data_IF_030970853756
#
_entry.id   IF_030970853756
#
_cell.length_a   1.000
_cell.length_b   1.000
_cell.length_c   1.000
_cell.angle_alpha   90.00
_cell.angle_beta   90.00
_cell.angle_gamma   90.00
#
_symmetry.space_group_name_H-M   'P 1'
#
loop_
_entity.id
_entity.type
_entity.pdbx_description
1 polymer ?
#
# COMPACT_ATOMS: atom_id res chain seq x y z
N UNK A 1 15.90 -12.49 -2.32
CA UNK A 1 16.36 -11.14 -2.75
C UNK A 1 16.97 -10.31 -1.92
N UNK A 2 17.93 -9.43 -2.69
CA UNK A 2 18.76 -8.74 -1.67
C UNK A 2 18.05 -7.61 -0.88
N UNK A 3 16.92 -7.24 -1.64
CA UNK A 3 15.92 -6.26 -0.40
C UNK A 3 15.59 -6.93 1.15
N UNK A 4 15.23 -8.10 0.79
CA UNK A 4 14.79 -8.37 2.17
C UNK A 4 16.54 -8.97 2.53
N UNK A 5 17.48 -9.03 2.83
CA UNK A 5 18.82 -9.72 3.47
C UNK A 5 18.94 -8.28 4.50
N UNK A 6 18.47 -7.31 3.92
CA UNK A 6 18.85 -6.34 5.30
C UNK A 6 17.32 -6.42 6.59
N UNK A 7 16.31 -6.63 5.69
CA UNK A 7 15.09 -6.92 6.89
C UNK A 7 14.82 -7.91 7.77
N UNK A 8 16.26 -8.91 6.87
CA UNK A 8 16.05 -10.09 7.87
C UNK A 8 16.74 -10.12 9.52
N UNK A 9 17.92 -8.79 9.11
CA UNK A 9 18.85 -8.66 9.73
C UNK A 9 17.79 -7.70 10.94
N UNK A 10 16.71 -6.87 10.80
CA UNK A 10 16.09 -6.75 12.16
C UNK A 10 15.16 -6.87 13.08
N UNK A 11 15.55 -6.47 13.89
CA UNK A 11 14.46 -7.45 15.02
C UNK A 11 13.32 -7.25 14.91
N UNK A 12 12.34 -7.82 14.86
CA UNK A 12 11.12 -8.01 14.36
C UNK A 12 10.35 -8.75 15.84
N UNK A 13 8.81 -8.27 15.79
CA UNK A 13 8.28 -8.99 16.45
C UNK A 13 7.80 -10.77 15.80
N UNK A 14 7.38 -11.22 17.02
CA UNK A 14 6.88 -13.00 16.82
C UNK A 14 6.49 -13.46 15.77
N UNK A 15 5.58 -12.38 15.23
CA UNK A 15 4.49 -13.08 14.43
C UNK A 15 4.83 -12.38 13.01
N UNK A 16 5.93 -11.56 13.00
CA UNK A 16 6.00 -11.02 11.04
C UNK A 16 6.06 -12.28 10.33
N UNK A 17 5.99 -12.26 9.28
CA UNK A 17 5.75 -13.01 8.13
C UNK A 17 7.36 -13.57 7.68
N UNK A 18 7.72 -14.35 7.29
CA UNK A 18 8.42 -14.75 6.41
C UNK A 18 9.06 -14.09 5.59
N UNK A 19 10.12 -13.60 4.78
CA UNK A 19 9.90 -12.76 3.88
C UNK A 19 9.23 -12.88 2.47
N UNK A 20 9.59 -14.29 2.30
CA UNK A 20 8.44 -14.73 0.95
C UNK A 20 6.90 -14.09 0.94
N UNK A 21 6.61 -14.01 1.93
CA UNK A 21 4.96 -13.71 2.32
C UNK A 21 4.63 -13.02 1.19
N UNK A 22 5.62 -11.75 1.58
CA UNK A 22 5.37 -10.37 1.16
C UNK A 22 5.29 -10.28 -0.49
N UNK A 23 6.19 -10.88 -0.73
CA UNK A 23 6.06 -11.62 -2.57
C UNK A 23 4.82 -12.44 -3.19
N UNK A 24 4.21 -13.08 -1.87
CA UNK A 24 3.08 -13.64 -1.91
C UNK A 24 1.63 -12.72 -2.33
N UNK A 25 1.97 -12.12 -0.93
CA UNK A 25 0.85 -11.00 -0.71
C UNK A 25 0.60 -10.06 -1.57
N UNK A 26 1.95 -9.28 -2.57
CA UNK A 26 1.92 -8.29 -3.46
C UNK A 26 1.78 -9.01 -4.75
N UNK A 27 1.67 -10.20 -5.27
CA UNK A 27 1.36 -10.74 -6.32
C UNK A 27 -0.49 -11.29 -6.91
N UNK A 28 -1.00 -11.00 -5.36
CA UNK A 28 -1.83 -10.89 -5.20
C UNK A 28 -3.16 -9.39 -5.64
N UNK A 29 -2.33 -8.84 -4.51
CA UNK A 29 -2.44 -7.26 -4.64
C UNK A 29 -2.24 -6.00 -5.52
N UNK A 30 -1.32 -6.65 -6.45
CA UNK A 30 -0.98 -5.51 -7.69
C UNK A 30 -1.87 -5.46 -9.00
N UNK A 31 -1.86 -6.91 -9.08
CA UNK A 31 -3.40 -7.30 -10.06
C UNK A 31 -4.66 -6.60 -9.82
N UNK A 32 -5.08 -6.35 -8.42
CA UNK A 32 -6.08 -5.60 -7.58
C UNK A 32 -6.24 -4.30 -8.47
N UNK A 33 -4.88 -3.89 -8.03
CA UNK A 33 -4.52 -2.27 -7.96
C UNK A 33 -4.65 -1.87 -9.70
N UNK A 34 -4.39 -2.85 -10.30
CA UNK A 34 -3.50 -2.43 -12.25
C UNK A 34 -5.21 -2.34 -12.41
N UNK A 35 -5.91 -3.54 -12.15
CA UNK A 35 -7.35 -3.85 -12.52
C UNK A 35 -8.24 -2.62 -12.28
N UNK A 36 -8.09 -2.60 -10.83
CA UNK A 36 -9.11 -1.14 -9.92
C UNK A 36 -8.99 0.08 -10.32
N UNK A 37 -7.50 0.41 -10.51
CA UNK A 37 -6.94 1.79 -10.60
C UNK A 37 -6.65 2.17 -11.90
N UNK A 38 -6.74 1.65 -12.76
CA UNK A 38 -6.60 1.69 -14.05
C UNK A 38 -8.14 1.82 -14.38
N UNK A 39 -8.89 1.30 -14.37
CA UNK A 39 -10.34 1.67 -14.53
C UNK A 39 -11.01 2.67 -13.77
N UNK A 40 -10.34 3.24 -12.76
CA UNK A 40 -10.60 4.90 -12.35
C UNK A 40 -10.24 5.56 -12.94
N UNK A 41 -8.60 5.51 -13.57
CA UNK A 41 -7.78 6.50 -14.06
C UNK A 41 -8.42 6.76 -15.70
N UNK A 42 -8.85 5.03 -16.23
CA UNK A 42 -9.79 5.35 -17.40
C UNK A 42 -11.15 6.51 -17.58
N UNK A 43 -11.67 5.86 -16.74
CA UNK A 43 -12.93 6.34 -16.40
C UNK A 43 -12.67 8.07 -16.29
N UNK A 44 -11.95 8.37 -15.60
CA UNK A 44 -11.26 10.00 -15.35
C UNK A 44 -10.92 10.61 -16.64
N UNK A 45 -10.33 9.82 -17.42
CA UNK A 45 -10.17 10.53 -18.70
C UNK A 45 -11.05 10.34 -19.72
N UNK A 46 -11.82 9.85 -19.58
CA UNK A 46 -13.13 9.74 -20.06
C UNK A 46 -14.23 10.51 -19.71
N UNK A 47 -14.02 11.22 -18.67
CA UNK A 47 -14.92 12.79 -18.14
C UNK A 47 -16.24 12.12 -17.69
N UNK A 48 -16.22 10.76 -17.10
CA UNK A 48 -17.16 9.71 -16.65
C UNK A 48 -16.59 9.80 -15.15
N UNK A 49 -15.66 10.80 -14.55
CA UNK A 49 -15.19 10.42 -12.97
C UNK A 49 -14.83 11.99 -12.90
N UNK A 50 -15.33 12.73 -11.63
CA UNK A 50 -14.48 14.03 -11.67
C UNK A 50 -12.76 13.68 -11.29
N UNK A 51 -11.95 14.77 -11.68
CA UNK A 51 -10.76 14.23 -11.30
C UNK A 51 -10.51 13.90 -9.72
N UNK A 52 -11.08 14.87 -8.97
CA UNK A 52 -10.88 14.73 -7.36
C UNK A 52 -11.20 13.28 -7.01
N UNK A 53 -11.91 12.59 -7.51
CA UNK A 53 -12.10 11.10 -7.18
C UNK A 53 -10.75 10.09 -7.56
N UNK A 54 -10.06 10.81 -8.87
CA UNK A 54 -8.66 10.22 -8.88
C UNK A 54 -7.73 10.52 -7.57
N UNK A 55 -7.89 11.56 -7.58
CA UNK A 55 -6.54 12.39 -6.75
C UNK A 55 -5.62 11.15 -5.79
N UNK A 56 -6.67 10.82 -4.94
CA UNK A 56 -6.43 9.70 -3.66
C UNK A 56 -5.84 8.25 -4.36
N UNK A 57 -6.19 7.82 -5.35
CA UNK A 57 -5.99 6.83 -6.35
C UNK A 57 -4.26 7.37 -6.56
N UNK A 58 -4.07 7.95 -7.32
CA UNK A 58 -2.79 8.64 -7.77
C UNK A 58 -1.98 8.90 -6.40
N UNK A 59 -1.82 9.44 -5.77
CA UNK A 59 -1.52 9.56 -4.23
C UNK A 59 -1.23 8.23 -3.94
N UNK A 60 -2.48 7.32 -3.45
CA UNK A 60 -1.79 5.80 -2.85
C UNK A 60 -1.09 5.17 -3.45
N UNK A 61 -1.12 5.56 -4.53
CA UNK A 61 -0.21 4.91 -6.01
C UNK A 61 1.18 5.17 -5.89
N UNK A 62 1.28 6.55 -5.62
CA UNK A 62 2.60 6.93 -5.76
C UNK A 62 3.47 6.40 -4.08
N UNK A 63 2.25 6.61 -2.99
CA UNK A 63 2.89 6.35 -2.12
C UNK A 63 3.56 4.82 -1.82
N UNK A 64 2.48 4.27 -2.29
CA UNK A 64 3.29 2.25 -2.67
C UNK A 64 4.38 2.20 -3.20
N UNK A 65 4.31 3.08 -4.71
CA UNK A 65 5.62 2.64 -5.47
C UNK A 65 7.09 3.12 -4.54
N UNK A 66 6.87 4.13 -3.54
CA UNK A 66 7.98 4.53 -3.21
C UNK A 66 9.06 3.87 -1.85
N UNK A 67 7.05 3.09 -1.00
CA UNK A 67 7.57 2.54 0.20
C UNK A 67 9.00 1.58 -0.02
N UNK A 68 9.05 0.58 -1.06
CA UNK A 68 10.09 0.23 -1.02
C UNK A 68 11.59 0.56 -1.18
N UNK A 69 11.66 1.20 -1.90
CA UNK A 69 12.77 1.93 -2.08
C UNK A 69 13.37 2.89 -0.61
N UNK A 70 12.37 3.37 0.16
CA UNK A 70 11.95 3.99 1.28
C UNK A 70 12.72 3.02 2.56
N UNK A 71 11.95 1.78 2.67
CA UNK A 71 12.33 0.84 3.71
C UNK A 71 13.97 0.13 3.17
N UNK A 72 14.06 -0.58 2.25
CA UNK A 72 15.18 -1.44 1.88
C UNK A 72 16.14 -0.46 1.06
N UNK A 73 16.02 0.63 -0.06
CA UNK A 73 17.31 1.24 -0.64
C UNK A 73 17.77 2.10 0.48
N UNK A 74 16.86 3.31 1.11
CA UNK A 74 17.31 3.63 2.07
C UNK A 74 17.62 3.22 2.96
N UNK A 75 17.00 2.30 3.71
CA UNK A 75 17.13 1.56 5.02
C UNK A 75 16.83 2.33 6.57
N UNK A 76 15.36 2.94 6.26
CA UNK A 76 15.12 4.11 6.70
C UNK A 76 13.63 3.67 7.50
N UNK A 77 13.35 3.44 8.59
CA UNK A 77 12.31 2.46 9.42
C UNK A 77 11.56 3.36 9.38
N UNK A 78 11.60 4.64 10.14
CA UNK A 78 10.57 5.79 10.45
C UNK A 78 10.37 6.12 9.36
N UNK A 79 11.01 6.93 8.38
CA UNK A 79 9.95 6.91 6.60
C UNK A 79 9.23 6.02 6.57
N UNK A 80 9.70 4.85 6.12
CA UNK A 80 8.76 4.16 5.79
C UNK A 80 7.95 3.90 6.80
N UNK A 81 7.83 3.64 7.91
CA UNK A 81 6.24 3.85 9.17
C UNK A 81 5.51 4.93 8.20
N UNK A 82 6.19 6.15 7.92
CA UNK A 82 5.13 7.63 7.29
C UNK A 82 4.50 6.93 6.12
N UNK A 83 5.39 6.87 5.82
CA UNK A 83 4.90 6.04 4.07
C UNK A 83 4.12 5.52 4.02
N UNK A 84 3.83 4.63 5.02
CA UNK A 84 3.09 3.35 4.93
C UNK A 84 1.40 3.69 5.62
N UNK A 85 1.90 4.61 6.57
CA UNK A 85 0.62 4.86 7.00
C UNK A 85 -0.20 6.25 6.21
N UNK A 86 0.51 6.81 5.25
CA UNK A 86 0.13 7.15 4.06
C UNK A 86 -0.56 6.48 2.84
N UNK A 87 0.03 5.52 3.05
CA UNK A 87 -0.86 4.54 1.88
C UNK A 87 -1.82 4.28 2.22
N UNK A 88 -2.17 3.73 3.71
CA UNK A 88 -3.37 3.53 4.52
C UNK A 88 -4.77 4.88 4.17
N UNK A 89 -4.18 5.74 4.40
CA UNK A 89 -4.63 6.93 4.66
C UNK A 89 -5.12 7.13 3.48
N UNK A 90 -4.56 7.45 2.25
CA UNK A 90 -5.11 7.38 1.19
C UNK A 90 -5.93 6.65 0.44
N UNK A 91 -5.94 5.38 0.86
CA UNK A 91 -6.47 4.44 0.63
C UNK A 91 -7.97 4.28 0.94
N UNK A 92 -8.46 4.47 2.31
CA UNK A 92 -9.20 5.04 2.96
C UNK A 92 -9.95 6.11 2.08
N UNK A 93 -9.31 7.10 1.77
CA UNK A 93 -10.18 7.93 0.84
C UNK A 93 -10.21 7.77 -0.49
N UNK A 94 -9.40 6.98 -0.85
CA UNK A 94 -10.03 6.57 -2.22
C UNK A 94 -10.99 5.64 -2.40
N UNK A 95 -11.21 4.78 -1.77
CA UNK A 95 -12.45 3.61 -1.31
C UNK A 95 -13.62 4.49 -0.95
N UNK A 96 -13.68 5.41 0.04
CA UNK A 96 -14.77 6.44 0.09
C UNK A 96 -14.91 7.52 -1.21
N UNK A 97 -14.42 7.97 -1.72
CA UNK A 97 -14.60 9.02 -3.18
C UNK A 97 -15.50 8.18 -3.94
N UNK A 98 -14.63 6.67 -4.13
CA UNK A 98 -15.18 6.14 -5.56
C UNK A 98 -16.32 5.17 -5.01
N UNK A 99 -17.12 4.82 -3.75
CA UNK A 99 -18.26 4.31 -3.47
C UNK A 99 -19.70 4.39 -4.25
N UNK A 100 -19.30 6.25 -3.93
CA UNK A 100 -20.96 6.83 -4.94
C UNK A 100 -21.05 6.10 -6.19
N UNK A 101 -19.82 6.54 -6.79
CA UNK A 101 -19.39 5.77 -8.39
C UNK A 101 -19.49 4.18 -9.04
N UNK A 102 -18.79 3.64 -8.29
CA UNK A 102 -18.49 1.93 -8.41
C UNK A 102 -18.30 1.15 -7.50
N UNK A 103 -18.72 1.02 -6.56
CA UNK A 103 -19.27 0.49 -5.20
C UNK A 103 -17.88 -1.32 -5.39
N UNK A 104 -17.82 -1.96 -6.50
CA UNK A 104 -17.09 -2.70 -6.92
C UNK A 104 -15.46 -2.58 -6.51
N UNK A 105 -15.10 -1.40 -6.81
CA UNK A 105 -13.84 -0.64 -6.96
C UNK A 105 -13.65 -0.60 -5.58
N UNK A 106 -14.15 -0.04 -4.45
CA UNK A 106 -14.34 0.17 -2.91
C UNK A 106 -13.94 -1.92 -2.44
N UNK A 107 -14.68 -2.21 -3.04
CA UNK A 107 -14.85 -3.89 -2.71
C UNK A 107 -13.84 -4.92 -2.64
N UNK A 108 -13.40 -4.22 -3.75
CA UNK A 108 -12.11 -4.58 -4.65
C UNK A 108 -10.64 -4.05 -3.99
N UNK A 109 -10.94 -3.47 -2.97
CA UNK A 109 -9.34 -2.73 -2.26
C UNK A 109 -9.56 -3.65 -0.61
N UNK A 110 -10.66 -4.38 -0.74
CA UNK A 110 -10.98 -4.98 0.97
C UNK A 110 -9.24 -5.52 1.22
N UNK A 111 -9.08 -6.74 0.28
CA UNK A 111 -7.74 -7.32 0.83
C UNK A 111 -6.29 -6.54 1.09
N UNK A 112 -6.21 -5.31 -0.26
CA UNK A 112 -5.39 -4.38 0.01
C UNK A 112 -5.11 -3.32 1.02
N UNK A 113 -6.47 -3.48 1.69
CA UNK A 113 -6.60 -2.40 3.19
C UNK A 113 -6.16 -3.53 4.13
N UNK A 114 -6.40 -4.54 4.06
CA UNK A 114 -6.60 -5.66 4.97
C UNK A 114 -4.54 -5.46 5.12
N UNK A 115 -4.28 -5.93 4.17
CA UNK A 115 -2.83 -5.88 3.93
C UNK A 115 -2.35 -4.73 4.31
N UNK A 116 -2.51 -3.31 3.70
CA UNK A 116 -2.36 -2.24 4.38
C UNK A 116 -2.12 -2.35 6.08
N UNK A 117 -3.08 -2.43 6.34
CA UNK A 117 -3.41 -2.43 7.87
C UNK A 117 -2.32 -3.12 8.72
N UNK A 118 -2.11 -4.27 8.60
CA UNK A 118 -1.06 -5.68 8.73
C UNK A 118 0.07 -4.72 8.67
N UNK A 119 0.59 -4.03 7.30
CA UNK A 119 1.95 -3.82 7.35
C UNK A 119 2.32 -2.97 7.85
N UNK A 120 1.12 -1.56 8.40
CA UNK A 120 1.56 -0.61 9.30
C UNK A 120 1.81 -1.23 10.50
N UNK A 121 1.11 -2.20 11.14
CA UNK A 121 1.21 -2.51 12.63
C UNK A 121 2.92 -3.26 12.48
N UNK A 122 2.52 -4.09 11.79
CA UNK A 122 4.34 -4.25 11.27
C UNK A 122 5.58 -3.73 11.45
N UNK A 123 5.11 -2.50 10.28
CA UNK A 123 5.86 -1.85 9.54
C UNK A 123 6.36 -0.76 11.41
N UNK A 124 5.61 -0.33 12.12
CA UNK A 124 5.75 0.80 13.40
C UNK A 124 5.92 -0.60 14.20
N UNK A 125 5.91 -2.02 14.91
CA UNK A 125 6.35 -2.48 15.67
C UNK A 125 8.06 -3.20 15.26
N UNK A 126 8.34 -2.96 13.37
CA UNK A 126 9.82 -3.13 13.46
C UNK A 126 10.31 -1.51 13.52
N UNK A 127 10.02 -0.37 13.31
CA UNK A 127 10.17 0.75 13.63
C UNK A 127 10.75 0.90 15.07
N UNK A 128 10.24 0.76 16.11
CA UNK A 128 9.53 0.89 17.70
C UNK A 128 10.97 -0.35 17.68
N UNK A 129 11.26 -1.46 17.46
CA UNK A 129 12.22 -2.53 18.04
C UNK A 129 13.56 -2.49 17.25
N UNK A 130 13.60 -1.26 16.23
CA UNK A 130 15.36 -1.07 15.86
C UNK A 130 15.38 0.66 16.13
N UNK A 131 14.74 1.42 16.22
CA UNK A 131 15.19 3.03 16.74
C UNK A 131 16.43 2.75 17.58
#
# INVERSE_FOLDING_TARGET
>A
MPTYEWYSLLIKPSWAPAPPVFGIAWSIIYPIIAISFGYVFWKTLKKALPVKVAVPFALNLIFNLIFTPIQFGLKNNFLAAVDILAVVITLVWAMKAIFRHYKWVTIMQIPYLGWGLFATILQFSVTWLNR
#
